data_IF_111886785784
#
_entry.id   IF_111886785784
#
_cell.length_a   1.000
_cell.length_b   1.000
_cell.length_c   1.000
_cell.angle_alpha   90.00
_cell.angle_beta   90.00
_cell.angle_gamma   90.00
#
_symmetry.space_group_name_H-M   'P 1'
#
loop_
_entity.id
_entity.type
_entity.pdbx_description
1 polymer ?
#
# COMPACT_ATOMS: atom_id res chain seq x y z
N UNK A 1 0.47 7.10 5.81
CA UNK A 1 0.51 8.40 5.24
C UNK A 1 -0.25 8.19 4.20
N UNK A 2 -1.06 9.19 3.19
CA UNK A 2 -2.16 9.39 2.54
C UNK A 2 -1.72 8.86 0.82
N UNK A 3 -0.63 9.03 0.27
CA UNK A 3 -0.14 8.45 -0.89
C UNK A 3 0.48 7.01 -1.19
N UNK A 4 0.34 6.49 0.36
CA UNK A 4 0.91 5.21 0.37
C UNK A 4 -0.74 4.02 0.24
N UNK A 5 -1.46 4.60 1.01
CA UNK A 5 -2.93 3.77 0.57
C UNK A 5 -3.79 4.47 -1.01
N UNK A 6 -3.39 5.20 -1.36
CA UNK A 6 -3.59 5.68 -2.85
C UNK A 6 -3.24 4.75 -3.84
N UNK A 7 -1.56 5.10 -3.87
CA UNK A 7 -0.68 3.83 -4.71
C UNK A 7 -1.54 2.35 -4.59
N UNK A 8 -1.67 1.99 -3.39
CA UNK A 8 -1.63 0.58 -3.26
C UNK A 8 -2.92 0.15 -3.65
N UNK A 9 -4.13 1.27 -3.71
CA UNK A 9 -5.71 1.33 -3.59
C UNK A 9 -5.59 0.89 -5.19
N UNK A 10 -4.67 1.98 -6.08
CA UNK A 10 -5.10 1.74 -7.99
C UNK A 10 -4.59 1.01 -8.06
N UNK A 11 -3.14 0.59 -7.83
CA UNK A 11 -2.65 -0.93 -7.92
C UNK A 11 -3.39 -2.43 -7.84
N UNK A 12 -4.12 -2.29 -6.99
CA UNK A 12 -4.85 -3.71 -6.31
C UNK A 12 -6.11 -3.75 -7.28
N UNK A 13 -7.09 -2.53 -6.56
CA UNK A 13 -8.05 -2.30 -6.76
C UNK A 13 -8.82 -2.30 -8.69
N UNK A 14 -7.58 -1.13 -9.06
CA UNK A 14 -8.30 -0.29 -10.38
C UNK A 14 -6.84 -1.43 -11.07
N UNK A 15 -6.12 -1.92 -10.63
CA UNK A 15 -4.80 -2.78 -11.83
C UNK A 15 -4.06 -1.92 -12.32
N UNK A 16 -4.09 -0.77 -12.14
CA UNK A 16 -3.26 0.19 -12.86
C UNK A 16 -1.77 -0.57 -12.81
N UNK A 17 -1.44 0.57 -13.92
CA UNK A 17 0.48 0.23 -13.92
C UNK A 17 0.83 0.82 -13.18
N UNK A 18 2.30 0.40 -12.79
CA UNK A 18 3.22 1.64 -11.90
C UNK A 18 2.91 3.41 -12.97
N UNK A 19 2.84 3.04 -14.20
CA UNK A 19 2.86 4.27 -15.23
C UNK A 19 2.02 5.12 -15.21
N UNK A 20 0.76 4.10 -15.36
CA UNK A 20 -0.56 5.18 -14.97
C UNK A 20 -0.94 5.81 -13.66
N UNK A 21 -0.34 5.13 -12.53
CA UNK A 21 -0.48 5.78 -11.27
C UNK A 21 0.80 7.00 -11.35
N UNK A 22 1.96 6.52 -11.80
CA UNK A 22 2.71 7.90 -11.92
C UNK A 22 2.08 9.21 -12.47
N UNK A 23 1.07 9.25 -13.70
CA UNK A 23 0.74 9.81 -14.15
C UNK A 23 -0.41 11.14 -13.80
N UNK A 24 -1.15 9.74 -13.18
CA UNK A 24 -2.41 10.22 -12.30
C UNK A 24 -1.92 11.15 -11.09
N UNK A 25 -1.19 10.54 -10.12
CA UNK A 25 -0.47 11.28 -9.11
C UNK A 25 0.54 12.54 -9.12
N UNK A 26 0.88 12.50 -10.64
CA UNK A 26 2.20 13.21 -10.84
C UNK A 26 3.64 12.76 -10.03
N UNK A 27 3.93 11.52 -10.21
CA UNK A 27 4.72 11.23 -9.12
C UNK A 27 5.83 10.30 -10.18
N UNK A 28 6.80 9.91 -9.67
CA UNK A 28 7.94 8.97 -10.39
C UNK A 28 7.19 7.84 -10.21
N UNK A 29 7.39 6.89 -11.30
CA UNK A 29 7.45 5.29 -11.58
C UNK A 29 7.93 4.86 -10.10
N UNK A 30 9.31 5.39 -10.28
CA UNK A 30 10.27 4.71 -8.93
C UNK A 30 9.57 5.25 -7.41
N UNK A 31 8.63 5.99 -7.47
CA UNK A 31 8.03 6.41 -6.45
C UNK A 31 6.97 5.58 -5.97
N UNK A 32 6.44 5.47 -7.07
CA UNK A 32 5.01 4.32 -7.60
C UNK A 32 5.74 2.50 -6.79
N UNK A 33 6.40 2.30 -7.39
CA UNK A 33 7.22 1.08 -6.60
C UNK A 33 7.20 0.94 -5.57
N UNK A 34 8.20 2.34 -4.88
CA UNK A 34 8.83 2.18 -3.43
C UNK A 34 7.78 2.56 -2.66
N UNK A 35 6.27 3.36 -2.77
CA UNK A 35 5.69 3.35 -1.75
C UNK A 35 4.00 2.15 -1.93
N UNK A 36 4.14 1.60 -2.98
CA UNK A 36 3.56 0.30 -2.84
C UNK A 36 4.28 -0.75 -2.09
N UNK A 37 5.84 -1.05 -2.51
CA UNK A 37 6.54 -1.49 -1.35
C UNK A 37 6.25 -1.64 0.26
N UNK A 38 5.92 0.09 0.64
CA UNK A 38 5.88 0.68 1.89
C UNK A 38 4.61 0.37 2.50
N UNK A 39 3.68 0.42 1.37
CA UNK A 39 2.21 0.55 1.94
C UNK A 39 1.80 -1.25 1.79
N UNK A 40 2.64 -2.22 1.56
CA UNK A 40 2.23 -3.45 1.92
C UNK A 40 2.88 -4.14 2.96
N UNK A 41 4.66 -3.44 3.21
CA UNK A 41 5.00 -3.65 4.91
C UNK A 41 4.11 -2.82 5.63
N UNK A 42 3.69 -2.15 5.47
CA UNK A 42 2.64 -1.47 6.69
C UNK A 42 1.25 -2.39 6.95
N UNK A 43 0.72 -2.70 5.80
CA UNK A 43 -0.45 -3.81 6.05
C UNK A 43 -0.39 -5.34 6.52
N UNK A 44 1.17 -5.36 6.25
CA UNK A 44 1.96 -6.82 6.81
C UNK A 44 1.88 -6.64 8.44
N UNK A 45 2.37 -5.50 8.33
CA UNK A 45 2.81 -5.19 10.21
C UNK A 45 1.60 -5.14 11.06
N UNK A 46 0.60 -4.05 10.48
CA UNK A 46 -0.92 -4.05 10.79
C UNK A 46 -1.67 -5.34 10.79
N UNK A 47 -1.28 -6.13 10.29
CA UNK A 47 -2.12 -7.47 9.93
C UNK A 47 -1.76 -8.52 11.14
N UNK A 48 -0.03 -8.21 11.52
CA UNK A 48 0.81 -9.29 12.15
C UNK A 48 0.25 -8.34 14.12
N UNK A 49 -0.21 -7.25 13.65
CA UNK A 49 -0.74 -6.62 15.23
C UNK A 49 -1.78 -6.97 15.69
N UNK A 50 -3.20 -7.26 14.42
CA UNK A 50 -4.74 -7.87 14.51
C UNK A 50 -4.28 -9.28 15.40
N UNK A 51 -3.58 -9.99 14.54
CA UNK A 51 -3.79 -11.49 14.23
C UNK A 51 -2.81 -11.36 16.16
N UNK A 52 -2.17 -11.08 16.49
CA UNK A 52 -1.64 -10.73 17.54
C UNK A 52 -3.02 -10.76 19.34
N UNK A 53 -3.47 -9.74 18.48
CA UNK A 53 -4.50 -8.87 19.44
C UNK A 53 -5.62 -9.73 19.65
N UNK A 54 -6.16 -10.84 19.08
CA UNK A 54 -6.56 -11.96 18.80
C UNK A 54 -6.52 -12.86 19.82
N UNK A 55 -5.21 -13.12 20.00
CA UNK A 55 -4.96 -14.47 20.74
C UNK A 55 -4.90 -13.53 22.16
N UNK A 56 -4.74 -12.68 22.74
CA UNK A 56 -4.89 -12.06 23.86
C UNK A 56 -6.63 -11.80 24.35
N UNK A 57 -7.18 -11.61 23.63
CA UNK A 57 -8.53 -11.59 23.92
C UNK A 57 -9.49 -13.06 24.08
N UNK A 58 -9.01 -13.99 23.66
CA UNK A 58 -9.43 -15.16 23.98
C UNK A 58 -9.67 -16.29 25.28
#
# INVERSE_FOLDING_TARGET
PVGYRTVLNLFVFEKHTHKEISIALNISESTSKSQLSKARSLLRKKMKEFCKVQEVKK
#
